data_IF_449045047755
#
_entry.id   IF_449045047755
#
_cell.length_a   1.000
_cell.length_b   1.000
_cell.length_c   1.000
_cell.angle_alpha   90.00
_cell.angle_beta   90.00
_cell.angle_gamma   90.00
#
_symmetry.space_group_name_H-M   'P 1'
#
loop_
_entity.id
_entity.type
_entity.pdbx_description
1 polymer ?
#
# COMPACT_ATOMS: atom_id res chain seq x y z
N UNK A 1 7.45 25.78 18.36
CA UNK A 1 9.08 25.50 18.56
C UNK A 1 9.44 24.05 18.65
N UNK A 2 9.13 24.13 17.20
CA UNK A 2 9.87 22.53 16.88
C UNK A 2 11.77 22.16 17.02
N UNK A 3 11.56 21.29 17.79
CA UNK A 3 13.32 21.29 18.43
C UNK A 3 13.68 20.15 17.10
N UNK A 4 14.83 19.98 16.48
CA UNK A 4 15.65 19.56 15.49
C UNK A 4 16.68 18.80 15.85
N UNK A 5 16.53 17.38 15.80
CA UNK A 5 17.61 15.73 16.16
C UNK A 5 18.59 16.04 15.24
N UNK A 6 19.91 16.95 14.75
CA UNK A 6 20.96 16.42 14.01
C UNK A 6 22.14 15.10 15.26
N UNK A 7 22.47 14.23 14.41
CA UNK A 7 23.13 13.22 14.99
C UNK A 7 24.52 13.35 14.15
N UNK A 8 25.43 13.66 14.46
CA UNK A 8 26.63 14.04 13.72
C UNK A 8 27.21 12.61 14.37
N UNK A 9 28.19 11.55 13.18
CA UNK A 9 28.90 10.28 13.48
C UNK A 9 30.05 11.13 13.42
N UNK A 10 31.36 10.82 14.37
CA UNK A 10 32.74 11.25 14.58
C UNK A 10 32.96 10.16 15.54
N UNK A 11 34.25 9.18 14.81
CA UNK A 11 34.43 8.40 15.73
C UNK A 11 33.91 7.36 16.08
N UNK A 12 33.24 6.54 15.67
CA UNK A 12 32.82 5.63 16.67
C UNK A 12 32.03 6.67 17.82
N UNK A 13 31.77 7.30 18.19
CA UNK A 13 30.87 8.17 19.54
C UNK A 13 29.31 8.88 18.43
N UNK A 14 28.31 8.78 18.40
CA UNK A 14 26.92 8.94 18.36
C UNK A 14 26.92 10.03 18.92
N UNK A 15 27.23 11.77 19.08
CA UNK A 15 26.40 12.78 19.81
C UNK A 15 26.00 13.53 19.15
N UNK A 16 24.68 13.64 19.66
CA UNK A 16 23.62 14.69 19.38
C UNK A 16 23.50 15.85 20.01
N UNK A 17 23.38 16.82 19.36
CA UNK A 17 23.78 18.23 19.73
C UNK A 17 22.00 18.88 19.34
N UNK A 18 21.70 19.27 20.19
CA UNK A 18 20.58 20.43 20.11
C UNK A 18 20.67 21.96 19.88
N UNK A 19 20.78 22.05 18.51
CA UNK A 19 20.79 23.50 17.58
C UNK A 19 19.74 24.19 17.94
N UNK A 20 20.02 25.50 18.24
CA UNK A 20 18.89 26.28 18.62
C UNK A 20 19.09 27.21 17.53
N UNK A 21 18.82 26.68 15.88
CA UNK A 21 18.91 27.46 14.65
C UNK A 21 17.65 27.37 13.90
N UNK A 22 16.84 28.55 13.78
CA UNK A 22 15.15 28.44 13.77
C UNK A 22 15.45 28.13 12.28
N UNK A 23 14.87 26.95 11.49
CA UNK A 23 14.20 26.57 10.63
C UNK A 23 15.02 24.85 9.99
N UNK A 24 13.98 24.35 10.31
CA UNK A 24 14.01 23.15 10.13
C UNK A 24 12.61 22.98 9.68
N UNK A 25 12.14 23.44 8.71
CA UNK A 25 11.25 23.26 8.32
C UNK A 25 11.51 22.06 6.98
N UNK A 26 10.83 20.88 7.61
CA UNK A 26 10.59 20.13 6.19
C UNK A 26 9.22 20.44 5.74
N UNK A 27 9.17 21.94 4.85
CA UNK A 27 8.40 21.96 3.94
C UNK A 27 8.30 21.35 2.86
N UNK A 28 7.78 20.89 2.32
CA UNK A 28 8.15 20.32 0.76
C UNK A 28 7.82 21.72 0.03
N UNK A 29 8.88 22.70 -0.38
CA UNK A 29 9.13 23.25 -0.80
C UNK A 29 8.18 23.32 -1.95
N UNK A 30 7.24 24.49 -2.29
CA UNK A 30 6.08 24.48 -3.62
C UNK A 30 7.21 24.75 -5.04
N UNK A 31 8.21 24.78 -4.46
CA UNK A 31 9.49 24.92 -5.67
C UNK A 31 9.77 23.61 -5.74
N UNK A 32 10.04 22.43 -5.17
CA UNK A 32 10.22 21.32 -5.23
C UNK A 32 9.28 20.27 -5.64
N UNK A 33 7.93 20.48 -5.71
CA UNK A 33 6.62 19.99 -6.13
C UNK A 33 6.45 20.82 -7.56
N UNK A 34 7.31 21.90 -7.84
CA UNK A 34 6.73 22.53 -9.15
C UNK A 34 7.91 21.92 -10.30
N UNK A 35 8.59 21.44 -9.70
CA UNK A 35 10.18 21.03 -10.35
C UNK A 35 9.96 19.63 -10.72
N UNK A 36 9.45 18.94 -9.49
CA UNK A 36 8.69 17.43 -9.85
C UNK A 36 7.91 17.39 -11.14
N UNK A 37 6.96 17.91 -10.80
CA UNK A 37 5.35 18.15 -11.92
C UNK A 37 6.42 18.27 -13.33
N UNK A 38 7.86 19.57 -13.32
CA UNK A 38 8.44 19.93 -14.84
C UNK A 38 9.53 19.09 -15.40
N UNK A 39 9.87 18.03 -14.05
CA UNK A 39 10.63 16.72 -14.77
C UNK A 39 9.65 15.74 -15.08
N UNK A 40 8.19 15.81 -14.60
CA UNK A 40 7.40 14.49 -14.99
C UNK A 40 6.70 14.67 -16.18
N UNK A 41 6.48 16.20 -16.59
CA UNK A 41 5.83 16.72 -17.75
C UNK A 41 7.67 16.48 -19.15
N UNK A 42 9.04 17.03 -18.11
CA UNK A 42 9.71 16.68 -19.44
C UNK A 42 9.93 14.84 -19.74
N UNK A 43 9.84 14.40 -18.78
CA UNK A 43 10.12 12.98 -18.88
C UNK A 43 9.06 12.30 -19.45
N UNK A 44 7.38 12.63 -19.21
CA UNK A 44 6.93 12.40 -20.58
C UNK A 44 6.50 12.80 -22.00
N UNK A 45 6.87 13.85 -22.17
CA UNK A 45 7.01 14.12 -23.51
C UNK A 45 8.54 12.85 -24.25
N UNK A 46 9.54 13.26 -23.72
CA UNK A 46 10.76 12.12 -24.11
C UNK A 46 10.46 10.42 -23.84
N UNK A 47 9.23 10.15 -23.15
CA UNK A 47 9.13 9.05 -23.08
C UNK A 47 8.32 8.55 -24.27
N UNK A 48 6.83 9.75 -24.46
CA UNK A 48 6.08 9.69 -25.66
C UNK A 48 7.34 9.70 -26.92
N UNK A 49 7.80 10.58 -26.95
CA UNK A 49 8.65 10.68 -28.38
C UNK A 49 9.54 9.58 -28.60
N UNK A 50 10.06 8.49 -27.43
CA UNK A 50 10.73 7.87 -27.83
C UNK A 50 9.71 6.09 -28.11
N UNK A 51 8.35 6.30 -27.45
CA UNK A 51 7.29 5.15 -28.16
C UNK A 51 6.78 5.48 -29.51
N UNK A 52 6.95 6.98 -30.17
CA UNK A 52 6.76 7.31 -31.47
C UNK A 52 7.60 6.94 -32.45
N UNK A 53 8.70 6.56 -32.11
CA UNK A 53 10.02 6.31 -32.57
C UNK A 53 9.72 4.96 -33.10
N UNK A 54 9.54 4.07 -32.15
CA UNK A 54 9.52 2.60 -31.89
C UNK A 54 8.32 1.88 -31.49
N UNK A 55 6.80 1.58 -32.66
CA UNK A 55 5.96 1.33 -32.63
C UNK A 55 5.71 -0.15 -32.04
N UNK A 56 6.92 -0.86 -32.36
CA UNK A 56 6.76 -2.12 -31.39
C UNK A 56 6.46 -2.30 -30.11
N UNK A 57 7.28 -1.44 -29.46
CA UNK A 57 7.09 -1.16 -28.04
C UNK A 57 5.98 -1.28 -27.07
N UNK A 58 4.76 -0.38 -28.11
CA UNK A 58 4.07 0.26 -27.42
C UNK A 58 3.00 -1.03 -27.28
N UNK A 59 2.54 -2.14 -27.75
CA UNK A 59 2.04 -3.31 -27.03
C UNK A 59 2.57 -4.07 -25.79
N UNK A 60 4.01 -4.32 -26.06
CA UNK A 60 4.93 -4.60 -24.65
C UNK A 60 4.60 -3.78 -23.50
N UNK A 61 4.73 -2.64 -23.42
CA UNK A 61 4.52 -1.42 -22.38
C UNK A 61 3.32 -1.65 -21.91
N UNK A 62 2.49 -1.70 -22.81
CA UNK A 62 0.77 -1.43 -22.60
C UNK A 62 0.65 -2.85 -21.98
N UNK A 63 1.10 -3.64 -21.60
CA UNK A 63 0.77 -5.28 -21.13
C UNK A 63 1.49 -5.04 -20.26
N UNK A 64 2.42 -4.72 -19.80
CA UNK A 64 3.12 -4.57 -18.42
C UNK A 64 2.78 -3.65 -17.39
N UNK A 65 2.36 -2.44 -18.17
CA UNK A 65 1.33 -1.26 -17.59
C UNK A 65 0.38 -1.89 -16.84
N UNK A 66 -0.34 -2.75 -17.92
CA UNK A 66 -1.68 -2.77 -17.63
C UNK A 66 -1.76 -4.11 -16.30
N UNK A 67 -0.52 -4.70 -16.85
CA UNK A 67 -0.31 -6.12 -15.40
C UNK A 67 0.30 -5.31 -14.11
N UNK A 68 1.12 -4.40 -14.35
CA UNK A 68 1.50 -3.05 -12.96
C UNK A 68 0.36 -2.67 -12.25
N UNK A 69 -0.57 -2.24 -12.93
CA UNK A 69 -1.92 -1.42 -12.60
C UNK A 69 -2.81 -2.47 -12.02
N UNK A 70 -3.07 -3.51 -13.21
CA UNK A 70 -3.75 -4.45 -12.10
C UNK A 70 -3.55 -5.12 -10.69
N UNK A 71 -1.78 -5.68 -10.89
CA UNK A 71 -1.47 -6.21 -9.85
C UNK A 71 -1.45 -4.82 -8.45
N UNK A 72 -1.06 -3.87 -8.82
CA UNK A 72 -1.43 -3.05 -7.48
C UNK A 72 -2.76 -2.82 -7.77
N UNK A 73 -3.84 -2.66 -7.96
CA UNK A 73 -5.12 -2.71 -7.58
C UNK A 73 -5.71 -3.79 -7.19
N UNK A 74 -5.46 -4.93 -7.60
CA UNK A 74 -6.28 -5.75 -6.58
C UNK A 74 -4.88 -6.34 -5.17
N UNK A 75 -3.72 -5.93 -4.96
CA UNK A 75 -3.30 -6.30 -3.56
C UNK A 75 -4.02 -4.69 -2.69
N UNK A 76 -3.99 -3.53 -3.53
CA UNK A 76 -4.96 -2.78 -2.12
C UNK A 76 -6.62 -3.05 -2.07
N UNK A 77 -7.45 -3.53 -3.24
CA UNK A 77 -8.32 -3.89 -3.16
C UNK A 77 -8.52 -5.20 -1.99
N UNK A 78 -7.79 -5.91 -1.92
CA UNK A 78 -7.51 -6.62 -0.71
C UNK A 78 -6.96 -6.65 0.52
N UNK A 79 -6.16 -5.74 0.62
CA UNK A 79 -5.86 -5.36 2.00
C UNK A 79 -6.48 -4.14 2.88
N UNK A 80 -7.70 -3.74 1.83
CA UNK A 80 -8.77 -2.99 2.48
C UNK A 80 -10.29 -3.33 2.39
N UNK A 81 -10.68 -4.30 1.75
CA UNK A 81 -12.07 -5.34 1.27
C UNK A 81 -12.02 -6.42 1.76
N UNK A 82 -10.79 -7.09 1.81
CA UNK A 82 -11.29 -8.31 2.04
C UNK A 82 -10.45 -8.90 4.05
N UNK A 83 -11.06 -9.25 4.43
CA UNK A 83 -10.44 -9.61 5.89
C UNK A 83 -10.07 -11.34 5.66
N UNK A 84 -9.20 -11.94 4.83
CA UNK A 84 -8.65 -12.51 4.79
C UNK A 84 -7.45 -12.03 4.70
N UNK A 85 -6.77 -10.70 4.63
CA UNK A 85 -5.58 -10.03 5.13
C UNK A 85 -5.44 -9.81 6.35
N UNK A 86 -5.02 -10.03 6.84
CA UNK A 86 -5.02 -9.84 8.73
C UNK A 86 -3.83 -8.95 8.96
N UNK A 87 -3.81 -7.79 8.92
CA UNK A 87 -3.04 -6.81 9.21
C UNK A 87 -2.48 -6.45 11.10
N UNK A 88 -3.35 -6.82 12.04
CA UNK A 88 -3.60 -7.29 12.85
C UNK A 88 -3.80 -8.97 13.38
N UNK A 89 -2.74 -9.36 13.57
CA UNK A 89 -2.86 -10.67 14.05
C UNK A 89 -2.70 -10.91 15.63
N UNK A 90 -2.30 -9.52 16.44
CA UNK A 90 -2.03 -9.55 17.84
C UNK A 90 -3.36 -8.99 18.44
N UNK A 91 -3.81 -8.99 18.01
CA UNK A 91 -5.11 -8.11 19.00
C UNK A 91 -6.40 -8.93 18.48
N UNK A 92 -6.25 -9.50 17.96
CA UNK A 92 -7.31 -10.80 16.75
C UNK A 92 -6.71 -12.47 16.79
N UNK A 93 -6.77 -13.10 17.73
CA UNK A 93 -6.79 -14.34 17.64
C UNK A 93 -7.14 -15.39 16.73
N UNK A 94 -8.23 -14.99 16.75
CA UNK A 94 -9.43 -15.76 15.74
C UNK A 94 -10.02 -15.33 14.60
N UNK A 95 -8.94 -14.54 13.49
CA UNK A 95 -9.59 -13.72 12.51
C UNK A 95 -10.85 -14.42 11.56
N UNK A 96 -10.82 -15.73 11.61
CA UNK A 96 -11.68 -16.30 10.29
C UNK A 96 -13.47 -16.38 11.04
N UNK A 97 -13.48 -15.95 12.33
CA UNK A 97 -14.76 -16.31 13.28
C UNK A 97 -15.79 -15.11 13.03
N UNK A 98 -14.96 -13.52 12.25
CA UNK A 98 -15.46 -12.54 11.51
C UNK A 98 -15.88 -12.63 10.36
N UNK A 99 -15.52 -13.37 9.41
CA UNK A 99 -16.10 -14.20 8.07
C UNK A 99 -17.60 -14.34 8.14
N UNK A 100 -18.05 -13.11 7.43
CA UNK A 100 -19.75 -13.20 7.08
C UNK A 100 -19.75 -14.37 6.41
N UNK A 101 -20.45 -15.60 6.18
CA UNK A 101 -20.39 -16.95 5.39
C UNK A 101 -21.65 -16.57 4.61
N UNK A 102 -22.37 -15.99 4.51
CA UNK A 102 -23.48 -15.40 4.01
C UNK A 102 -22.96 -14.71 2.28
N UNK A 103 -21.94 -14.47 2.43
CA UNK A 103 -20.96 -13.96 1.07
C UNK A 103 -20.07 -14.56 0.50
N UNK A 104 -20.11 -14.62 -0.64
CA UNK A 104 -19.09 -14.99 -1.23
C UNK A 104 -17.78 -14.34 -1.32
N UNK A 105 -17.07 -15.17 -0.47
CA UNK A 105 -15.39 -15.01 -0.36
C UNK A 105 -14.42 -14.72 -1.27
N UNK A 106 -14.61 -15.61 -2.38
CA UNK A 106 -13.78 -15.93 -3.56
C UNK A 106 -14.06 -15.35 -4.22
N UNK A 107 -13.35 -14.60 -5.62
CA UNK A 107 -13.30 -13.72 -7.15
C UNK A 107 -14.52 -14.53 -7.64
N UNK A 108 -14.69 -16.04 -7.41
CA UNK A 108 -15.94 -16.55 -8.72
C UNK A 108 -16.11 -17.49 -7.41
N UNK A 109 -17.61 -17.78 -7.50
CA UNK A 109 -18.23 -18.56 -6.73
C UNK A 109 -19.66 -19.57 -7.89
N UNK A 110 -19.29 -20.82 -8.24
CA UNK A 110 -20.77 -21.90 -8.29
C UNK A 110 -21.03 -22.41 -7.54
N UNK A 111 -22.35 -21.82 -7.45
CA UNK A 111 -23.47 -22.98 -6.67
C UNK A 111 -23.30 -22.69 -5.10
N UNK A 112 -22.45 -21.93 -4.50
CA UNK A 112 -21.52 -22.32 -3.52
C UNK A 112 -22.98 -21.92 -2.11
N UNK A 113 -23.73 -22.66 -1.76
CA UNK A 113 -24.60 -22.62 -0.48
C UNK A 113 -23.81 -22.29 0.83
N UNK A 114 -23.84 -21.30 1.84
CA UNK A 114 -23.15 -21.72 2.89
C UNK A 114 -24.46 -22.25 3.94
N UNK A 115 -24.47 -22.83 4.93
CA UNK A 115 -25.45 -23.74 5.83
C UNK A 115 -25.00 -22.97 7.35
N UNK A 116 -25.18 -22.49 8.22
CA UNK A 116 -24.72 -22.85 9.33
C UNK A 116 -24.94 -24.13 10.04
N UNK A 117 -23.53 -24.44 11.00
CA UNK A 117 -23.63 -26.10 11.64
C UNK A 117 -23.97 -25.60 13.33
N UNK A 118 -25.43 -26.41 13.43
CA UNK A 118 -25.65 -25.93 14.93
C UNK A 118 -24.91 -26.21 15.70
N UNK A 119 -24.27 -27.74 15.75
CA UNK A 119 -23.24 -28.22 16.74
C UNK A 119 -21.95 -27.47 16.94
N UNK A 120 -21.78 -26.76 15.83
CA UNK A 120 -20.39 -25.59 15.99
C UNK A 120 -20.73 -24.22 16.77
N UNK A 121 -22.20 -23.96 16.48
CA UNK A 121 -22.80 -22.95 16.89
C UNK A 121 -23.11 -23.33 18.47
N UNK A 122 -23.38 -24.47 18.78
CA UNK A 122 -23.23 -24.89 20.64
C UNK A 122 -22.34 -25.09 21.06
N UNK A 123 -20.92 -25.91 20.77
CA UNK A 123 -19.34 -25.35 21.10
C UNK A 123 -19.04 -24.16 21.24
N UNK A 124 -19.16 -23.20 20.29
CA UNK A 124 -18.96 -21.89 20.22
C UNK A 124 -19.71 -21.14 21.71
N UNK A 125 -20.90 -20.88 21.58
CA UNK A 125 -21.60 -20.77 22.44
C UNK A 125 -21.10 -21.27 23.99
N UNK A 126 -20.64 -22.11 24.41
CA UNK A 126 -20.44 -22.93 25.39
C UNK A 126 -18.45 -22.58 25.69
N UNK A 127 -18.01 -22.20 24.56
CA UNK A 127 -16.61 -21.75 24.71
C UNK A 127 -16.63 -20.42 25.30
N UNK A 128 -17.51 -19.55 24.76
CA UNK A 128 -17.00 -18.10 24.59
C UNK A 128 -17.45 -17.45 25.61
#
# INVERSE_FOLDING_TARGET
>A
MSKCFTTRITSGRIVAYFNRRSGCSAHKDLGTLAAAENLKIKMKSGFIQMLRKRKELIPLIGIVALAAVGATSTSLYFLFTKNDVILNKSTNPEPWERLDPSKPQKLVTINQKWRPIEELELVKSMTK
#
